data_IF_135467946291
#
_entry.id   IF_135467946291
#
_cell.length_a   1.000
_cell.length_b   1.000
_cell.length_c   1.000
_cell.angle_alpha   90.00
_cell.angle_beta   90.00
_cell.angle_gamma   90.00
#
_symmetry.space_group_name_H-M   'P 1'
#
loop_
_entity.id
_entity.type
_entity.pdbx_description
1 polymer ?
#
# COMPACT_ATOMS: atom_id res chain seq x y z
N UNK A 1 -4.96 -31.11 45.06
CA UNK A 1 -5.48 -29.49 43.81
C UNK A 1 -5.08 -30.20 42.45
N UNK A 2 -5.93 -30.54 41.95
CA UNK A 2 -5.19 -31.01 40.70
C UNK A 2 -5.47 -29.99 39.44
N UNK A 3 -4.64 -29.48 38.82
CA UNK A 3 -4.31 -28.73 37.52
C UNK A 3 -5.11 -29.40 36.20
N UNK A 4 -6.19 -29.05 35.96
CA UNK A 4 -6.66 -29.84 34.31
C UNK A 4 -5.89 -28.89 33.36
N UNK A 5 -5.25 -29.69 32.55
CA UNK A 5 -4.52 -29.04 31.79
C UNK A 5 -5.61 -28.88 30.41
N UNK A 6 -6.15 -27.94 30.07
CA UNK A 6 -7.11 -28.16 28.64
C UNK A 6 -6.11 -28.20 27.30
N UNK A 7 -6.10 -29.29 26.74
CA UNK A 7 -5.47 -29.52 25.27
C UNK A 7 -6.35 -28.88 24.48
N UNK A 8 -6.24 -27.88 23.96
CA UNK A 8 -6.83 -27.29 22.47
C UNK A 8 -5.90 -28.26 21.58
N UNK A 9 -6.68 -29.07 20.30
CA UNK A 9 -6.21 -29.31 19.14
C UNK A 9 -5.78 -28.58 18.29
N UNK A 10 -4.36 -28.70 18.06
CA UNK A 10 -4.00 -27.90 16.60
C UNK A 10 -5.13 -27.93 15.46
N UNK A 11 -5.77 -27.26 14.97
CA UNK A 11 -6.73 -27.27 13.68
C UNK A 11 -5.35 -27.40 12.86
N UNK A 12 -5.50 -28.06 11.66
CA UNK A 12 -4.10 -28.42 10.90
C UNK A 12 -4.42 -27.38 9.56
N UNK A 13 -3.41 -26.21 9.67
CA UNK A 13 -3.14 -25.50 8.35
C UNK A 13 -3.80 -25.34 6.89
N UNK A 14 -3.85 -27.13 6.92
CA UNK A 14 -4.77 -28.10 5.10
C UNK A 14 -5.50 -27.17 5.45
N UNK A 15 -6.99 -27.22 6.69
CA UNK A 15 -8.01 -26.74 6.43
C UNK A 15 -8.26 -25.28 6.29
N UNK A 16 -7.52 -24.48 6.85
CA UNK A 16 -7.81 -23.04 6.38
C UNK A 16 -7.63 -23.00 5.25
N UNK A 17 -6.35 -23.30 3.96
CA UNK A 17 -6.49 -23.15 2.92
C UNK A 17 -7.67 -23.80 1.85
N UNK A 18 -8.00 -25.03 2.66
CA UNK A 18 -9.40 -25.20 1.77
C UNK A 18 -10.24 -24.54 1.56
N UNK A 19 -10.76 -23.37 2.97
CA UNK A 19 -11.68 -22.94 2.54
C UNK A 19 -11.78 -21.47 2.06
N UNK A 20 -10.51 -20.98 2.26
CA UNK A 20 -10.34 -19.70 1.22
C UNK A 20 -10.17 -19.98 -0.51
N UNK A 21 -10.77 -20.88 -1.04
CA UNK A 21 -10.30 -21.46 -2.50
C UNK A 21 -12.32 -21.25 -2.73
N UNK A 22 -13.10 -21.29 -2.02
CA UNK A 22 -14.74 -21.70 -2.14
C UNK A 22 -15.41 -20.26 -2.70
N UNK A 23 -14.78 -19.12 -1.79
CA UNK A 23 -16.12 -17.88 -2.03
C UNK A 23 -16.00 -16.71 -2.99
N UNK A 24 -15.28 -17.20 -4.27
CA UNK A 24 -14.67 -15.81 -4.81
C UNK A 24 -15.68 -16.16 -5.86
N UNK A 25 -16.97 -15.19 -6.23
CA UNK A 25 -17.52 -15.37 -7.24
C UNK A 25 -18.75 -14.21 -7.05
N UNK A 26 -17.96 -13.05 -7.27
CA UNK A 26 -19.14 -11.97 -8.16
C UNK A 26 -18.02 -11.38 -8.97
N UNK A 27 -17.95 -11.67 -10.74
CA UNK A 27 -16.82 -10.89 -11.32
C UNK A 27 -18.11 -9.26 -11.75
N UNK A 28 -17.10 -8.50 -11.36
CA UNK A 28 -17.27 -7.39 -12.52
C UNK A 28 -16.16 -7.41 -13.21
N UNK A 29 -16.73 -7.26 -14.64
CA UNK A 29 -15.23 -7.30 -15.86
C UNK A 29 -14.40 -6.67 -15.34
N UNK A 30 -13.67 -7.40 -15.04
CA UNK A 30 -12.12 -7.14 -14.20
C UNK A 30 -11.19 -7.09 -15.50
N UNK A 31 -10.50 -5.96 -15.83
CA UNK A 31 -9.11 -5.84 -16.56
C UNK A 31 -7.86 -6.64 -16.20
N UNK A 32 -8.11 -7.37 -14.32
CA UNK A 32 -7.42 -8.06 -13.58
C UNK A 32 -7.95 -9.29 -13.59
N UNK A 33 -7.30 -10.25 -13.49
CA UNK A 33 -6.83 -11.58 -12.91
C UNK A 33 -6.13 -11.80 -11.71
N UNK A 34 -6.73 -12.50 -11.14
CA UNK A 34 -6.11 -12.80 -9.63
C UNK A 34 -5.51 -13.94 -9.53
N UNK A 35 -4.12 -14.17 -9.75
CA UNK A 35 -4.02 -16.06 -9.84
C UNK A 35 -3.24 -16.37 -8.41
N UNK A 36 -2.54 -15.35 -7.76
CA UNK A 36 -2.35 -16.09 -6.17
C UNK A 36 -2.26 -15.72 -5.20
N UNK A 37 -2.90 -16.21 -4.05
CA UNK A 37 -2.11 -15.81 -2.55
C UNK A 37 -1.20 -16.35 -2.12
N UNK A 38 0.24 -15.80 -1.27
CA UNK A 38 0.72 -16.80 -0.38
C UNK A 38 1.64 -16.30 0.65
N UNK A 39 1.26 -16.94 1.76
CA UNK A 39 1.86 -16.54 2.77
C UNK A 39 3.50 -15.89 2.85
N UNK A 40 4.05 -14.98 2.91
CA UNK A 40 4.80 -14.71 2.76
C UNK A 40 5.57 -15.34 4.33
N UNK A 41 6.80 -15.40 4.10
CA UNK A 41 7.83 -16.47 4.87
C UNK A 41 9.28 -15.16 5.54
N UNK A 42 8.96 -15.18 6.79
CA UNK A 42 10.26 -13.78 7.37
C UNK A 42 11.32 -14.78 8.36
N UNK A 43 12.51 -14.18 8.35
CA UNK A 43 13.43 -14.75 9.39
C UNK A 43 12.78 -14.13 10.86
N UNK A 44 13.40 -14.48 11.67
CA UNK A 44 12.98 -14.15 13.19
C UNK A 44 13.67 -13.04 13.61
N UNK A 45 14.10 -12.17 12.69
CA UNK A 45 14.03 -10.64 12.97
C UNK A 45 13.13 -10.09 11.60
N UNK A 46 12.31 -10.24 10.91
CA UNK A 46 11.77 -9.87 10.20
C UNK A 46 10.81 -9.27 10.50
N UNK A 47 9.69 -7.98 9.99
CA UNK A 47 8.69 -7.49 10.22
C UNK A 47 7.66 -8.29 10.89
N UNK A 48 6.68 -8.21 11.81
CA UNK A 48 5.59 -8.48 12.14
C UNK A 48 4.49 -7.82 10.61
N UNK A 49 4.45 -6.89 10.36
CA UNK A 49 3.11 -6.09 9.63
C UNK A 49 4.36 -5.54 8.23
N UNK A 50 3.66 -5.28 7.09
CA UNK A 50 4.11 -5.09 5.97
C UNK A 50 3.11 -3.69 5.56
N UNK A 51 3.07 -2.28 5.34
CA UNK A 51 2.90 -1.28 5.30
C UNK A 51 3.10 -0.80 3.95
N UNK A 52 3.89 -1.24 3.50
CA UNK A 52 4.27 -0.92 1.93
C UNK A 52 5.70 -1.35 1.38
N UNK A 53 5.69 -1.66 -0.29
CA UNK A 53 6.84 -2.43 -0.87
C UNK A 53 7.03 -1.62 -2.09
N UNK A 54 8.20 -1.72 -2.58
CA UNK A 54 8.44 -1.20 -3.75
C UNK A 54 9.81 -1.88 -4.61
N UNK A 55 10.06 -2.16 -5.64
CA UNK A 55 10.88 -2.29 -6.12
C UNK A 55 11.63 -0.93 -7.43
N UNK A 56 12.91 -1.14 -7.27
CA UNK A 56 14.11 -0.26 -7.76
C UNK A 56 13.98 -0.99 -9.12
N UNK A 57 14.68 -0.12 -9.76
CA UNK A 57 15.08 0.17 -11.53
C UNK A 57 15.92 -1.64 -11.81
N UNK A 58 16.60 -1.31 -10.53
CA UNK A 58 17.52 -2.77 -10.64
C UNK A 58 17.37 -3.96 -10.62
N UNK A 59 15.60 -3.99 -10.15
CA UNK A 59 14.65 -5.18 -9.72
C UNK A 59 14.85 -5.50 -8.30
N UNK A 60 15.75 -4.61 -7.09
CA UNK A 60 15.67 -5.28 -5.87
C UNK A 60 14.04 -4.37 -5.83
N UNK A 61 13.94 -5.09 -4.29
CA UNK A 61 12.93 -4.95 -3.72
C UNK A 61 13.03 -4.57 -2.20
N UNK A 62 11.78 -3.62 -1.49
CA UNK A 62 12.00 -3.38 -0.57
C UNK A 62 10.77 -2.73 0.30
N UNK A 63 10.82 -3.47 1.63
CA UNK A 63 9.44 -3.09 2.28
C UNK A 63 9.60 -2.06 3.61
N UNK A 64 8.65 -1.44 3.91
CA UNK A 64 8.51 -1.26 5.18
C UNK A 64 7.39 -1.57 6.31
N UNK A 65 7.56 -1.46 7.35
CA UNK A 65 6.49 -1.42 8.21
C UNK A 65 6.64 -0.47 9.64
N UNK A 66 5.30 -0.25 9.73
CA UNK A 66 4.64 0.65 10.37
C UNK A 66 5.43 0.36 12.25
N UNK A 67 5.86 -0.58 12.40
CA UNK A 67 6.30 -0.59 14.48
C UNK A 67 7.72 -0.03 13.94
N UNK A 68 8.68 -0.67 13.37
CA UNK A 68 9.74 -0.72 13.48
C UNK A 68 10.64 0.59 12.96
N UNK A 69 10.06 1.01 11.70
CA UNK A 69 10.52 2.45 10.93
C UNK A 69 12.10 2.10 10.26
N UNK A 70 11.88 0.60 10.06
CA UNK A 70 12.87 -0.03 9.01
C UNK A 70 12.84 -0.36 7.40
N UNK A 71 13.73 -0.23 6.43
CA UNK A 71 13.86 -0.72 5.34
C UNK A 71 14.23 -2.54 4.79
N UNK A 72 13.36 -2.90 4.77
CA UNK A 72 13.43 -4.47 4.70
C UNK A 72 13.84 -5.09 3.39
N UNK A 73 15.26 -5.55 2.62
CA UNK A 73 15.59 -6.08 1.63
C UNK A 73 14.46 -7.16 0.96
N UNK A 74 13.31 -7.34 0.34
CA UNK A 74 13.15 -8.54 -0.07
C UNK A 74 13.20 -9.33 -1.47
N UNK A 75 12.68 -10.46 -1.34
CA UNK A 75 13.22 -11.14 -2.47
C UNK A 75 11.85 -11.81 -2.81
N UNK A 76 11.32 -11.77 -4.59
CA UNK A 76 10.02 -12.05 -4.80
C UNK A 76 10.31 -12.67 -6.09
N UNK A 77 9.83 -14.42 -5.70
CA UNK A 77 10.22 -15.31 -6.68
C UNK A 77 8.43 -15.24 -7.45
N UNK A 78 8.53 -15.75 -8.73
CA UNK A 78 7.22 -15.88 -9.45
C UNK A 78 7.49 -17.28 -10.24
N UNK A 79 6.41 -17.60 -10.62
CA UNK A 79 6.02 -18.61 -11.20
C UNK A 79 6.24 -18.53 -12.82
N UNK A 80 5.96 -19.57 -13.77
CA UNK A 80 6.00 -19.10 -15.33
C UNK A 80 4.22 -18.67 -15.49
N UNK A 81 3.33 -18.21 -14.92
CA UNK A 81 1.76 -17.63 -15.18
C UNK A 81 2.88 -16.07 -14.60
N UNK A 82 3.93 -16.04 -14.16
CA UNK A 82 3.54 -14.98 -13.10
C UNK A 82 3.38 -14.46 -11.88
N UNK A 83 2.93 -15.28 -11.16
CA UNK A 83 2.16 -15.16 -9.89
C UNK A 83 3.14 -15.25 -8.89
N UNK A 84 3.22 -14.71 -8.03
CA UNK A 84 4.05 -14.59 -6.89
C UNK A 84 4.00 -16.01 -6.23
N UNK A 85 5.56 -16.67 -5.88
CA UNK A 85 4.87 -18.43 -5.54
C UNK A 85 6.05 -18.15 -4.55
N UNK A 86 6.61 -17.31 -4.08
CA UNK A 86 7.84 -17.21 -2.64
C UNK A 86 8.26 -15.44 -2.47
N UNK A 87 8.06 -15.35 -1.60
CA UNK A 87 7.99 -13.97 -0.81
C UNK A 87 8.82 -14.29 0.58
N UNK A 88 10.56 -13.21 0.42
CA UNK A 88 11.24 -13.63 1.72
C UNK A 88 11.04 -12.22 2.00
N UNK A 89 11.58 -12.13 3.39
CA UNK A 89 12.17 -10.40 3.74
C UNK A 89 12.65 -10.76 4.58
N UNK A 90 14.12 -10.37 4.74
CA UNK A 90 15.16 -9.94 5.36
C UNK A 90 15.52 -9.47 6.37
N UNK A 91 16.34 -8.93 7.16
CA UNK A 91 16.74 -8.64 8.01
C UNK A 91 17.00 -6.83 7.81
N UNK A 92 16.56 -5.80 8.35
CA UNK A 92 15.84 -4.40 7.93
C UNK A 92 17.34 -3.80 8.46
N UNK A 93 17.16 -2.59 7.54
CA UNK A 93 18.00 -1.49 8.12
C UNK A 93 17.43 -0.17 8.93
N UNK A 94 17.61 0.28 10.16
CA UNK A 94 16.44 1.15 10.76
C UNK A 94 17.05 2.42 10.17
N UNK A 95 15.78 3.50 9.95
CA UNK A 95 15.51 4.38 9.04
C UNK A 95 15.73 5.34 9.93
N UNK A 96 16.77 6.70 9.70
CA UNK A 96 16.66 7.85 10.52
C UNK A 96 16.06 8.62 10.79
N UNK A 97 15.26 9.24 11.41
CA UNK A 97 14.25 10.12 11.98
C UNK A 97 13.30 9.37 11.64
N UNK A 98 12.79 8.42 11.08
CA UNK A 98 11.46 7.35 11.04
C UNK A 98 11.13 6.49 11.66
N UNK A 99 10.06 5.88 12.38
CA UNK A 99 9.45 5.54 13.75
C UNK A 99 8.07 4.76 13.00
N UNK A 100 7.40 5.14 12.13
CA UNK A 100 6.41 5.01 11.60
C UNK A 100 6.04 4.70 10.24
N UNK A 101 6.70 3.41 9.51
CA UNK A 101 7.04 3.82 8.16
C UNK A 101 5.49 2.91 7.15
N UNK A 102 5.11 4.09 6.07
CA UNK A 102 3.62 3.55 5.54
C UNK A 102 3.96 3.40 3.98
N UNK A 103 4.14 4.19 3.50
CA UNK A 103 4.53 4.23 1.88
C UNK A 103 6.21 4.01 1.69
N UNK A 104 6.39 3.48 0.46
CA UNK A 104 7.80 3.31 0.01
C UNK A 104 8.16 3.54 -0.96
N UNK A 105 9.14 4.57 -1.78
CA UNK A 105 9.22 4.46 -3.47
C UNK A 105 10.94 4.10 -3.83
N UNK A 106 10.91 3.10 -4.66
CA UNK A 106 12.55 2.97 -4.66
C UNK A 106 12.90 4.72 -5.77
N UNK A 107 13.92 5.07 -5.75
CA UNK A 107 14.16 6.12 -6.95
C UNK A 107 14.85 5.72 -8.18
N UNK A 108 13.95 5.50 -9.36
CA UNK A 108 14.35 5.47 -10.45
C UNK A 108 15.80 5.95 -10.95
N UNK A 109 16.01 7.07 -10.41
CA UNK A 109 17.47 7.35 -11.37
C UNK A 109 18.91 7.37 -10.18
N UNK A 110 18.13 6.70 -8.80
CA UNK A 110 19.44 6.46 -8.18
C UNK A 110 19.27 5.06 -7.28
N UNK A 111 19.21 3.96 -7.46
CA UNK A 111 19.21 2.72 -7.14
C UNK A 111 19.08 2.63 -5.55
N UNK A 112 19.99 3.17 -4.93
CA UNK A 112 20.46 3.01 -3.82
C UNK A 112 19.65 4.00 -2.70
N UNK A 113 18.40 4.34 -3.18
CA UNK A 113 17.81 5.62 -2.60
C UNK A 113 16.49 4.82 -2.56
N UNK A 114 15.85 4.92 -1.57
CA UNK A 114 14.25 4.76 -1.22
C UNK A 114 14.02 6.14 -0.22
N UNK A 115 12.58 6.40 -1.19
CA UNK A 115 11.49 7.64 -0.24
C UNK A 115 10.65 6.74 0.92
N UNK A 116 10.68 7.60 1.95
CA UNK A 116 9.89 6.38 2.74
C UNK A 116 9.11 7.91 3.50
N UNK A 117 7.02 7.25 3.62
CA UNK A 117 6.54 8.54 4.05
C UNK A 117 6.54 7.81 5.66
N UNK A 118 6.39 8.95 6.37
CA UNK A 118 6.81 8.50 7.99
C UNK A 118 4.85 9.19 8.53
N UNK A 119 4.06 8.49 9.08
CA UNK A 119 3.09 9.09 9.37
C UNK A 119 2.92 9.67 10.55
N UNK A 120 3.71 9.20 11.82
CA UNK A 120 3.84 9.61 13.10
C UNK A 120 4.37 11.49 12.99
N UNK A 121 5.20 11.65 12.25
CA UNK A 121 5.94 12.61 11.66
C UNK A 121 5.06 13.34 10.17
N UNK A 122 4.89 12.96 10.22
CA UNK A 122 4.14 13.66 8.36
C UNK A 122 4.81 14.32 7.72
N UNK A 123 6.04 13.25 7.37
CA UNK A 123 7.11 13.56 6.26
C UNK A 123 6.90 12.55 5.40
N UNK A 124 8.14 13.25 4.45
CA UNK A 124 8.12 12.04 3.18
C UNK A 124 9.76 12.13 3.18
N UNK A 125 10.60 11.27 3.14
CA UNK A 125 12.22 11.44 3.41
C UNK A 125 13.42 10.02 2.45
N UNK A 126 13.92 10.56 1.81
CA UNK A 126 15.16 9.96 1.02
C UNK A 126 15.85 9.16 2.07
N UNK A 127 16.33 7.50 2.09
CA UNK A 127 17.42 7.01 2.72
C UNK A 127 18.36 6.43 2.07
N UNK A 128 19.40 6.02 2.29
CA UNK A 128 20.33 5.26 1.67
C UNK A 128 20.31 3.64 2.15
N UNK A 129 19.82 2.80 1.08
CA UNK A 129 19.16 1.74 1.59
C UNK A 129 20.32 1.06 2.07
N UNK A 130 21.46 1.42 2.08
CA UNK A 130 22.48 -0.10 2.80
C UNK A 130 22.39 0.50 4.46
N UNK A 131 22.74 2.05 4.60
CA UNK A 131 22.37 3.08 5.53
C UNK A 131 22.10 3.10 6.79
N UNK A 132 19.96 2.94 6.45
CA UNK A 132 19.61 3.91 6.52
C UNK A 132 19.31 5.33 6.93
N UNK A 133 20.63 6.18 6.54
CA UNK A 133 20.82 7.57 7.01
C UNK A 133 19.87 8.04 5.75
N UNK A 134 18.91 9.23 6.84
CA UNK A 134 18.49 10.16 5.57
C UNK A 134 18.98 11.01 5.00
N UNK A 135 19.10 11.09 3.55
CA UNK A 135 19.97 12.01 2.88
C UNK A 135 19.12 13.01 1.92
N UNK A 136 17.57 12.92 1.91
CA UNK A 136 16.94 14.38 1.42
C UNK A 136 15.70 14.14 2.18
N UNK A 137 15.24 15.45 2.31
CA UNK A 137 13.51 15.82 2.93
C UNK A 137 12.72 16.31 1.73
N UNK A 138 11.46 15.80 1.70
CA UNK A 138 10.19 16.35 0.87
C UNK A 138 9.91 17.05 1.49
N UNK A 139 9.74 18.73 1.20
CA UNK A 139 9.28 19.72 1.82
C UNK A 139 7.71 20.00 1.53
N UNK A 140 6.99 19.50 2.24
CA UNK A 140 5.42 19.26 2.05
C UNK A 140 5.09 20.46 2.43
N UNK A 141 3.14 20.72 1.80
CA UNK A 141 2.59 22.28 1.81
C UNK A 141 2.58 22.18 3.43
N UNK A 142 2.54 23.72 4.00
CA UNK A 142 2.24 23.99 5.58
C UNK A 142 1.09 23.48 5.52
N UNK A 143 -0.05 23.95 4.79
CA UNK A 143 -1.53 23.70 4.86
C UNK A 143 -1.73 22.16 4.67
N UNK A 144 -1.33 21.25 4.04
CA UNK A 144 -1.25 20.22 4.30
C UNK A 144 -0.81 19.17 5.55
N UNK A 145 0.23 19.48 6.08
CA UNK A 145 1.07 19.03 7.59
C UNK A 145 -0.15 19.81 8.38
N UNK A 146 -0.38 20.69 8.60
CA UNK A 146 -1.76 21.41 9.54
C UNK A 146 -2.83 20.72 9.58
N UNK A 147 -3.36 20.11 8.71
CA UNK A 147 -4.58 19.77 8.44
C UNK A 147 -4.44 18.63 8.38
N UNK A 148 -3.58 17.38 8.84
CA UNK A 148 -3.74 15.48 8.75
C UNK A 148 -4.33 15.70 10.17
N UNK A 149 -5.06 14.78 9.74
CA UNK A 149 -5.53 14.22 11.14
C UNK A 149 -4.52 13.24 11.79
N UNK A 150 -4.88 12.67 12.97
CA UNK A 150 -4.02 11.59 13.97
C UNK A 150 -4.32 10.10 13.23
N UNK A 151 -3.38 10.03 12.91
CA UNK A 151 -2.88 8.50 12.55
C UNK A 151 -3.44 8.44 11.23
N UNK A 152 -3.66 9.39 10.35
CA UNK A 152 -3.81 9.43 8.89
C UNK A 152 -3.71 10.33 7.90
N UNK A 153 -2.08 10.54 8.41
CA UNK A 153 -1.28 11.15 7.58
C UNK A 153 -1.09 10.42 5.75
N UNK A 154 0.42 10.21 5.72
CA UNK A 154 0.91 10.13 4.19
C UNK A 154 1.06 8.68 4.19
N UNK A 155 0.38 7.66 3.50
CA UNK A 155 -0.07 6.45 3.78
C UNK A 155 0.36 6.18 2.29
N UNK A 156 0.13 6.96 0.93
CA UNK A 156 0.65 5.99 -0.18
C UNK A 156 2.05 7.20 -0.94
N UNK A 157 3.02 6.88 -1.16
CA UNK A 157 4.20 6.81 -1.89
C UNK A 157 4.19 6.32 -3.31
N UNK A 158 4.17 7.01 -4.35
CA UNK A 158 5.04 6.33 -5.65
C UNK A 158 5.83 7.51 -6.36
N UNK A 159 6.96 7.01 -7.05
CA UNK A 159 7.94 8.33 -8.30
C UNK A 159 7.87 7.47 -9.50
N UNK A 160 7.35 8.58 -10.86
CA UNK A 160 7.11 8.26 -11.82
C UNK A 160 8.20 7.09 -12.63
N UNK A 161 8.17 6.44 -13.29
CA UNK A 161 9.55 5.88 -14.01
C UNK A 161 10.73 6.63 -14.63
N UNK A 162 10.33 7.92 -15.11
CA UNK A 162 11.10 8.88 -15.45
C UNK A 162 11.92 9.62 -14.13
N UNK A 163 11.31 8.77 -13.08
CA UNK A 163 11.92 9.62 -11.79
C UNK A 163 11.96 11.15 -11.82
N UNK A 164 10.90 11.78 -12.43
CA UNK A 164 10.78 13.09 -12.36
C UNK A 164 9.48 13.80 -11.65
N UNK A 165 8.91 13.01 -11.56
CA UNK A 165 7.46 13.24 -10.86
C UNK A 165 7.25 12.06 -9.20
N UNK A 166 7.40 12.87 -8.18
CA UNK A 166 6.93 12.09 -7.01
C UNK A 166 5.16 12.45 -6.48
N UNK A 167 4.63 11.16 -6.26
CA UNK A 167 3.24 11.38 -5.58
C UNK A 167 3.25 10.90 -4.29
N UNK A 168 2.55 12.03 -3.46
CA UNK A 168 2.12 11.23 -1.83
C UNK A 168 0.98 11.61 -1.92
N UNK A 169 -0.33 10.62 -0.75
CA UNK A 169 -1.53 11.11 -0.51
C UNK A 169 -1.59 10.89 0.92
N UNK A 170 -2.60 11.43 1.32
CA UNK A 170 -2.77 11.44 2.99
C UNK A 170 -3.85 9.91 3.02
N UNK A 171 -4.08 8.91 3.88
CA UNK A 171 -4.63 7.84 4.03
C UNK A 171 -6.83 8.38 3.96
N UNK A 172 -6.71 9.15 4.86
CA UNK A 172 -7.72 9.84 4.82
C UNK A 172 -8.19 11.92 4.99
N UNK A 173 -9.54 12.06 4.34
CA UNK A 173 -9.75 13.50 4.77
C UNK A 173 -8.92 14.38 5.59
N UNK A 174 -8.56 15.29 5.17
CA UNK A 174 -8.21 16.14 5.71
C UNK A 174 -8.92 16.99 6.74
N UNK A 175 -8.63 17.72 8.20
CA UNK A 175 -9.24 18.87 8.54
C UNK A 175 -10.01 19.71 7.33
N UNK A 176 -9.47 20.62 6.98
CA UNK A 176 -9.61 21.30 6.09
C UNK A 176 -10.74 20.83 4.68
N UNK A 177 -10.72 19.91 4.34
CA UNK A 177 -11.71 19.08 2.95
C UNK A 177 -12.79 18.54 3.18
N UNK A 178 -13.44 18.59 4.57
CA UNK A 178 -14.83 17.80 5.49
C UNK A 178 -14.11 16.92 6.32
N UNK A 179 -15.19 16.02 6.43
CA UNK A 179 -15.57 14.97 6.89
C UNK A 179 -15.29 13.01 6.77
N UNK A 180 -14.20 12.77 7.65
CA UNK A 180 -13.83 11.39 6.89
C UNK A 180 -15.32 10.52 6.34
N UNK A 181 -14.88 9.51 5.30
CA UNK A 181 -15.95 8.52 4.83
C UNK A 181 -16.79 7.94 5.77
N UNK A 182 -18.16 7.58 5.39
CA UNK A 182 -19.42 7.07 6.38
C UNK A 182 -19.91 6.50 5.11
N UNK A 183 -20.68 5.54 5.71
CA UNK A 183 -21.63 3.78 5.11
C UNK A 183 -22.68 4.83 3.80
N UNK A 184 -22.45 6.49 4.11
CA UNK A 184 -23.49 7.00 3.01
C UNK A 184 -22.62 7.82 1.97
N UNK A 185 -21.49 7.87 2.44
CA UNK A 185 -20.83 9.15 1.71
C UNK A 185 -19.07 8.87 2.05
N UNK A 186 -18.30 8.78 0.37
CA UNK A 186 -16.98 8.70 0.67
C UNK A 186 -16.40 9.62 1.41
N UNK A 187 -15.03 9.73 1.50
CA UNK A 187 -14.14 11.16 2.22
C UNK A 187 -13.72 11.86 0.76
N UNK A 188 -12.97 12.55 0.78
CA UNK A 188 -12.08 13.13 0.08
C UNK A 188 -10.22 13.38 0.10
N UNK A 189 -9.20 13.00 -0.51
CA UNK A 189 -8.06 12.92 -0.18
C UNK A 189 -7.20 13.53 -0.90
N UNK A 190 -5.80 14.19 -0.80
CA UNK A 190 -5.18 14.65 -1.50
C UNK A 190 -4.40 14.21 -2.02
N UNK A 191 -3.65 13.69 -3.17
CA UNK A 191 -2.76 13.75 -4.41
C UNK A 191 -2.34 14.47 -4.41
N UNK A 192 -1.08 14.71 -3.77
CA UNK A 192 0.44 16.14 -3.94
C UNK A 192 1.34 15.36 -4.93
N UNK A 193 1.50 16.34 -5.99
CA UNK A 193 2.80 16.02 -7.11
C UNK A 193 3.76 17.02 -6.73
N UNK A 194 4.95 16.31 -6.47
CA UNK A 194 6.40 17.17 -6.22
C UNK A 194 6.56 16.74 -7.79
N UNK A 195 7.61 17.55 -8.37
CA UNK A 195 8.55 17.33 -9.89
C UNK A 195 9.73 17.77 -9.29
N UNK A 196 10.76 16.98 -10.08
CA UNK A 196 12.38 17.62 -9.86
C UNK A 196 13.10 17.87 -11.56
N UNK A 197 14.02 18.02 -11.44
CA UNK A 197 14.60 18.32 -12.87
C UNK A 197 15.72 17.45 -13.04
N UNK A 198 15.99 16.33 -12.28
CA UNK A 198 16.99 14.72 -12.55
C UNK A 198 17.40 14.82 -11.13
N UNK A 199 18.35 13.43 -11.25
CA UNK A 199 18.57 12.86 -9.80
C UNK A 199 19.62 13.78 -8.78
N UNK A 200 19.05 13.21 -8.10
CA UNK A 200 19.58 14.63 -6.44
C UNK A 200 18.98 16.10 -6.70
N UNK A 201 18.35 16.51 -7.73
CA UNK A 201 17.62 17.77 -8.10
C UNK A 201 16.50 17.49 -6.63
N UNK A 202 16.35 19.25 -6.32
CA UNK A 202 15.56 18.49 -5.02
C UNK A 202 14.07 18.98 -5.36
N UNK A 203 13.09 18.29 -5.04
CA UNK A 203 11.88 18.36 -5.18
C UNK A 203 11.21 19.60 -5.19
N UNK A 204 10.11 20.00 -5.77
CA UNK A 204 9.08 21.19 -5.78
C UNK A 204 7.67 20.67 -5.74
N UNK A 205 7.21 21.06 -4.63
CA UNK A 205 6.01 21.25 -4.76
C UNK A 205 5.18 21.34 -5.96
N UNK A 206 4.25 21.01 -6.99
CA UNK A 206 3.55 21.57 -8.09
C UNK A 206 2.38 21.54 -8.49
N UNK A 207 1.66 20.79 -6.77
CA UNK A 207 0.32 21.02 -7.10
C UNK A 207 -0.54 19.69 -6.93
N UNK A 208 -1.37 19.26 -6.46
CA UNK A 208 -2.59 18.25 -6.25
C UNK A 208 -3.67 18.27 -6.75
N UNK A 209 -4.55 17.18 -6.82
CA UNK A 209 -5.70 16.49 -6.86
C UNK A 209 -6.69 16.31 -5.84
N UNK A 210 -7.80 16.65 -5.89
CA UNK A 210 -8.82 15.82 -5.19
C UNK A 210 -9.15 14.47 -5.68
N UNK A 211 -9.27 13.23 -4.75
CA UNK A 211 -9.44 11.78 -4.78
C UNK A 211 -10.12 11.32 -4.22
N UNK A 212 -11.75 10.98 -4.51
CA UNK A 212 -13.15 10.47 -4.00
C UNK A 212 -12.94 9.57 -3.22
N UNK A 213 -12.44 8.99 -2.01
CA UNK A 213 -13.04 7.53 -1.50
C UNK A 213 -14.24 7.09 -1.58
N UNK A 214 -14.61 5.44 -1.37
CA UNK A 214 -15.58 5.09 -1.97
C UNK A 214 -16.27 5.25 -0.07
N UNK A 215 -17.62 5.39 0.25
CA UNK A 215 -18.06 5.39 1.39
C UNK A 215 -17.97 3.93 1.47
N UNK A 216 -17.89 3.79 2.70
CA UNK A 216 -17.88 2.64 3.72
C UNK A 216 -18.70 1.47 3.25
N UNK A 217 -18.57 0.31 3.02
CA UNK A 217 -19.80 -0.65 2.88
C UNK A 217 -20.23 -1.48 4.26
N UNK A 218 -19.28 -1.46 5.48
CA UNK A 218 -19.66 -2.09 6.17
C UNK A 218 -20.29 -1.38 8.14
N UNK A 219 -20.42 -1.87 8.63
CA UNK A 219 -20.91 -1.27 10.04
C UNK A 219 -19.50 -1.18 11.13
N UNK A 220 -19.32 -0.04 11.71
CA UNK A 220 -18.07 -0.39 12.30
C UNK A 220 -17.89 -1.81 13.07
N UNK A 221 -16.42 -1.90 13.35
CA UNK A 221 -16.09 -3.19 14.04
C UNK A 221 -15.56 -2.62 15.03
N UNK A 222 -15.41 -2.70 16.32
CA UNK A 222 -15.25 -2.41 17.76
C UNK A 222 -15.29 -1.36 17.53
N UNK A 223 -16.34 -0.46 17.01
CA UNK A 223 -16.81 1.28 17.14
C UNK A 223 -15.72 1.38 15.97
N UNK A 224 -14.55 1.10 15.56
CA UNK A 224 -13.91 1.24 14.53
C UNK A 224 -14.31 1.21 13.01
N UNK A 225 -14.54 1.76 12.20
CA UNK A 225 -14.22 2.28 10.43
C UNK A 225 -13.10 2.54 10.21
N UNK A 226 -12.60 1.99 9.67
CA UNK A 226 -11.46 3.04 8.61
C UNK A 226 -11.60 2.65 7.06
N UNK A 227 -11.08 3.79 6.32
CA UNK A 227 -11.62 3.46 4.93
C UNK A 227 -10.39 4.82 4.35
N UNK A 228 -9.59 4.45 3.28
CA UNK A 228 -8.38 5.19 2.92
C UNK A 228 -7.51 5.10 1.79
N UNK A 229 -6.94 5.60 1.33
CA UNK A 229 -6.20 5.64 -0.06
C UNK A 229 -4.93 4.93 0.87
N UNK A 230 -4.52 3.97 0.61
CA UNK A 230 -2.93 3.01 0.78
C UNK A 230 -1.76 3.16 0.36
N UNK A 231 -2.24 2.81 -0.88
CA UNK A 231 -0.59 2.85 -1.84
C UNK A 231 -1.27 3.58 -3.15
N UNK A 232 -0.12 4.01 -3.94
CA UNK A 232 -0.17 4.53 -5.40
C UNK A 232 0.87 3.79 -6.24
N UNK A 233 0.60 3.79 -7.30
CA UNK A 233 1.72 3.25 -8.33
C UNK A 233 1.21 4.33 -9.67
N UNK A 234 2.44 4.33 -10.77
CA UNK A 234 2.49 5.37 -11.78
C UNK A 234 2.63 4.59 -13.09
N UNK A 235 1.42 4.35 -14.19
CA UNK A 235 2.08 3.62 -14.86
C UNK A 235 3.11 4.18 -16.13
N UNK A 236 3.39 5.44 -16.05
CA UNK A 236 4.13 6.07 -16.60
C UNK A 236 3.33 6.55 -18.01
N UNK A 237 2.21 6.20 -18.23
CA UNK A 237 1.40 6.75 -19.14
C UNK A 237 0.35 8.28 -18.82
N UNK A 238 0.64 8.63 -18.09
CA UNK A 238 0.10 9.67 -17.11
C UNK A 238 -1.06 9.27 -16.44
N UNK A 239 -1.33 8.30 -16.02
CA UNK A 239 -2.16 7.51 -15.33
C UNK A 239 -1.86 6.70 -13.68
N UNK A 240 -2.67 6.93 -12.70
CA UNK A 240 -2.02 6.05 -11.69
C UNK A 240 -3.05 5.00 -11.73
N UNK A 241 -2.57 4.12 -10.64
CA UNK A 241 -3.20 3.47 -9.71
C UNK A 241 -2.95 3.89 -8.31
N UNK A 242 -4.09 3.74 -7.53
CA UNK A 242 -4.74 3.82 -6.76
C UNK A 242 -5.67 2.53 -6.02
N UNK A 243 -4.70 1.99 -4.67
CA UNK A 243 -5.57 0.91 -3.51
C UNK A 243 -6.07 2.00 -2.64
N UNK A 244 -7.82 1.60 -2.72
CA UNK A 244 -8.54 1.56 -1.21
C UNK A 244 -8.40 0.84 -0.39
N UNK A 245 -8.41 0.82 0.74
CA UNK A 245 -8.75 -0.26 1.96
C UNK A 245 -9.99 0.60 2.78
N UNK A 246 -10.78 -0.66 3.04
CA UNK A 246 -11.74 -0.74 3.80
C UNK A 246 -11.33 -1.53 5.10
N UNK A 247 -11.50 -1.15 6.49
CA UNK A 247 -11.74 -2.48 8.23
C UNK A 247 -13.22 -1.77 8.17
N UNK A 248 -14.16 -2.84 7.98
CA UNK A 248 -15.70 -2.89 8.40
C UNK A 248 -15.86 -4.16 9.25
N UNK A 249 -17.07 -3.86 9.80
CA UNK A 249 -18.15 -5.23 10.03
C UNK A 249 -19.22 -5.62 9.00
N UNK A 250 -18.88 -6.94 8.32
CA UNK A 250 -20.00 -7.43 8.01
C UNK A 250 -20.62 -8.59 8.66
N UNK A 251 -19.45 -9.39 9.54
CA UNK A 251 -19.86 -10.37 10.61
C UNK A 251 -19.47 -10.13 11.86
N UNK A 252 -20.37 -9.80 13.48
CA UNK A 252 -20.25 -9.86 14.43
C UNK A 252 -19.05 -9.92 14.86
N UNK A 253 -17.94 -11.28 14.71
CA UNK A 253 -17.12 -11.98 14.96
C UNK A 253 -15.74 -11.30 14.69
N UNK A 254 -15.41 -10.82 13.47
CA UNK A 254 -14.35 -10.48 12.74
C UNK A 254 -13.91 -9.07 11.69
N UNK A 255 -13.35 -8.69 11.66
CA UNK A 255 -13.40 -7.38 10.77
C UNK A 255 -12.94 -7.85 9.31
N UNK A 256 -14.22 -7.25 8.76
CA UNK A 256 -14.06 -7.46 7.45
C UNK A 256 -13.01 -6.39 6.43
N UNK A 257 -11.95 -6.83 5.52
CA UNK A 257 -11.17 -6.09 4.96
C UNK A 257 -11.95 -5.94 3.44
N UNK A 258 -11.49 -5.01 2.98
CA UNK A 258 -12.60 -4.59 1.20
C UNK A 258 -10.94 -3.68 0.70
N UNK A 259 -10.40 -3.99 -0.67
CA UNK A 259 -9.62 -3.53 -1.27
C UNK A 259 -10.28 -3.61 -2.47
N UNK A 260 -10.31 -2.47 -2.72
CA UNK A 260 -10.37 -1.74 -4.33
C UNK A 260 -9.24 -1.66 -5.02
N UNK A 261 -8.72 -1.31 -6.31
CA UNK A 261 -8.10 -0.68 -7.38
C UNK A 261 -8.77 0.22 -8.31
N UNK A 262 -8.31 1.33 -8.13
CA UNK A 262 -8.82 2.59 -8.98
C UNK A 262 -7.54 2.85 -10.10
N UNK A 263 -7.93 2.92 -11.24
CA UNK A 263 -6.92 3.63 -12.04
C UNK A 263 -7.87 5.40 -12.48
N UNK A 264 -6.48 6.13 -12.55
CA UNK A 264 -7.33 7.68 -12.64
C UNK A 264 -6.23 8.48 -13.10
N UNK A 265 -6.63 9.23 -13.79
CA UNK A 265 -5.42 10.53 -13.96
C UNK A 265 -5.27 11.96 -12.98
N UNK A 266 -4.46 12.43 -12.92
CA UNK A 266 -4.32 13.21 -12.25
C UNK A 266 -5.09 14.87 -12.50
N UNK A 267 -5.81 15.28 -12.49
CA UNK A 267 -6.25 16.49 -12.66
C UNK A 267 -5.72 17.21 -13.34
N UNK A 268 -5.90 18.50 -14.50
CA UNK A 268 -4.94 19.12 -15.03
C UNK A 268 -4.80 20.56 -14.32
N UNK A 269 -6.03 20.86 -13.46
CA UNK A 269 -5.76 21.74 -12.53
C UNK A 269 -5.67 21.49 -11.34
N UNK A 270 -4.49 22.71 -10.42
CA UNK A 270 -4.30 22.37 -9.00
C UNK A 270 -5.44 22.46 -8.17
N UNK A 271 -6.00 20.98 -7.69
CA UNK A 271 -7.27 21.18 -6.50
C UNK A 271 -8.46 20.27 -7.40
N UNK A 272 -8.15 20.27 -8.52
CA UNK A 272 -9.06 19.82 -9.76
C UNK A 272 -9.35 18.21 -8.79
N UNK A 273 -11.06 17.84 -8.67
CA UNK A 273 -11.24 16.57 -8.56
C UNK A 273 -10.63 15.42 -9.82
N UNK A 274 -10.46 14.33 -9.67
CA UNK A 274 -10.04 13.38 -10.53
C UNK A 274 -11.76 12.05 -10.58
N UNK A 275 -11.65 12.03 -12.20
CA UNK A 275 -12.21 10.80 -12.49
C UNK A 275 -11.63 9.15 -11.96
N UNK A 276 -12.27 8.31 -11.69
CA UNK A 276 -11.47 7.12 -11.37
C UNK A 276 -12.24 6.33 -11.69
N UNK A 277 -11.76 5.18 -12.11
CA UNK A 277 -12.42 3.81 -13.06
C UNK A 277 -11.78 2.61 -12.25
N UNK A 278 -12.46 1.76 -11.53
CA UNK A 278 -12.83 0.74 -10.72
C UNK A 278 -12.23 -0.68 -11.64
N UNK A 279 -10.96 -1.03 -11.16
CA UNK A 279 -10.24 -2.25 -12.28
C UNK A 279 -10.11 -3.29 -11.35
N UNK A 280 -10.16 -3.19 -10.21
CA UNK A 280 -10.14 -4.65 -9.07
C UNK A 280 -11.27 -4.21 -8.05
N UNK A 281 -11.74 -5.17 -7.26
CA UNK A 281 -12.45 -5.23 -5.83
C UNK A 281 -12.38 -6.77 -5.38
N UNK A 282 -11.80 -6.41 -4.11
CA UNK A 282 -11.90 -8.20 -3.24
C UNK A 282 -12.48 -7.48 -2.15
N UNK A 283 -13.18 -8.43 -1.54
CA UNK A 283 -14.07 -8.86 -0.22
C UNK A 283 -13.29 -9.84 0.87
N UNK A 284 -12.07 -9.29 0.91
CA UNK A 284 -11.58 -10.57 1.70
C UNK A 284 -11.59 -10.36 3.52
N UNK A 285 -11.54 -11.48 4.05
CA UNK A 285 -12.20 -11.36 5.37
C UNK A 285 -10.85 -11.02 6.23
N UNK A 286 -9.50 -11.59 6.11
CA UNK A 286 -8.24 -11.64 6.56
C UNK A 286 -7.44 -10.90 5.93
N UNK A 287 -6.84 -10.12 5.27
CA UNK A 287 -6.25 -9.71 4.06
C UNK A 287 -6.39 -7.88 4.10
N UNK A 288 -5.77 -7.26 5.13
CA UNK A 288 -5.79 -5.51 4.66
C UNK A 288 -4.54 -5.28 3.94
N UNK A 289 -4.67 -5.50 2.54
CA UNK A 289 -3.72 -4.54 1.47
C UNK A 289 -3.41 -3.39 1.99
N UNK A 290 -1.94 -3.08 1.85
CA UNK A 290 -1.71 -1.64 2.43
C UNK A 290 -0.37 -1.17 1.47
N UNK A 291 0.24 -2.35 0.98
CA UNK A 291 1.26 -1.89 0.37
C UNK A 291 0.91 -2.26 -1.28
N UNK A 292 1.66 -1.61 -2.52
CA UNK A 292 1.41 -2.05 -4.08
C UNK A 292 3.02 -1.74 -4.60
N UNK A 293 3.46 -2.77 -5.30
CA UNK A 293 4.17 -2.13 -5.93
C UNK A 293 4.02 -2.76 -7.82
N UNK A 294 4.69 -1.63 -8.74
CA UNK A 294 4.33 -2.31 -9.97
C UNK A 294 5.38 -2.73 -10.21
N UNK A 295 5.39 -4.17 -11.30
CA UNK A 295 6.07 -4.89 -11.64
C UNK A 295 6.33 -4.97 -13.28
N UNK A 296 7.39 -4.73 -13.93
CA UNK A 296 7.58 -4.77 -15.12
C UNK A 296 7.35 -5.86 -15.75
N UNK A 297 6.04 -6.15 -17.07
CA UNK A 297 6.28 -7.16 -17.70
C UNK A 297 7.04 -7.62 -18.30
N UNK A 298 7.66 -9.03 -17.70
CA UNK A 298 8.68 -9.72 -18.80
C UNK A 298 8.45 -9.94 -20.16
N UNK A 299 8.69 -8.64 -20.94
CA UNK A 299 8.60 -9.53 -22.77
C UNK A 299 6.74 -9.33 -23.31
N UNK A 300 5.90 -9.20 -22.31
CA UNK A 300 4.54 -8.98 -22.83
C UNK A 300 3.74 -7.98 -22.44
N UNK A 301 2.57 -7.50 -23.03
CA UNK A 301 1.81 -6.80 -22.88
C UNK A 301 0.59 -6.93 -21.44
N UNK A 302 1.46 -7.79 -20.51
CA UNK A 302 0.93 -7.52 -19.39
C UNK A 302 1.76 -6.98 -18.16
N UNK A 303 1.41 -6.15 -17.31
CA UNK A 303 1.82 -5.47 -16.06
C UNK A 303 1.35 -6.29 -14.76
N UNK A 304 2.29 -6.44 -13.80
CA UNK A 304 1.89 -7.06 -12.60
C UNK A 304 1.96 -6.13 -11.44
N UNK A 305 0.83 -6.41 -10.57
CA UNK A 305 1.07 -5.56 -9.14
C UNK A 305 1.48 -6.73 -8.28
N UNK A 306 2.54 -6.37 -7.12
CA UNK A 306 2.28 -7.04 -5.73
C UNK A 306 1.84 -5.99 -4.93
N UNK A 307 0.86 -6.80 -4.37
CA UNK A 307 0.18 -6.42 -2.88
C UNK A 307 0.71 -6.86 -1.99
N UNK A 308 0.97 -6.28 -0.42
CA UNK A 308 1.30 -6.57 0.21
C UNK A 308 0.66 -6.25 1.83
N UNK A 309 0.13 -7.54 2.47
CA UNK A 309 -0.74 -7.56 3.52
C UNK A 309 -0.58 -6.45 4.95
N UNK A 310 -0.80 -5.91 5.52
CA UNK A 310 -0.43 -5.55 7.14
C UNK A 310 -1.33 -6.90 7.73
N UNK A 311 -0.40 -7.52 8.75
CA UNK A 311 -1.20 -8.38 9.71
C UNK A 311 -2.05 -7.86 10.75
N UNK A 312 -1.96 -6.73 11.41
CA UNK A 312 -2.38 -5.87 12.42
C UNK A 312 -2.81 -6.75 13.63
N UNK A 313 -2.65 -8.37 13.89
CA UNK A 313 -3.44 -8.85 14.67
C UNK A 313 -4.78 -9.88 14.37
N UNK A 314 -5.17 -8.86 13.59
CA UNK A 314 -6.10 -9.30 12.78
C UNK A 314 -6.50 -9.74 11.76
N UNK A 315 -5.54 -9.44 10.72
CA UNK A 315 -5.47 -10.10 9.63
C UNK A 315 -4.37 -10.97 9.18
N UNK A 316 -4.46 -11.74 7.86
CA UNK A 316 -3.45 -12.97 7.59
C UNK A 316 -2.46 -12.06 6.85
N UNK A 317 -1.12 -12.01 7.26
CA UNK A 317 -0.02 -11.46 6.56
C UNK A 317 0.16 -12.32 4.96
N UNK A 318 0.08 -11.50 3.98
CA UNK A 318 -0.18 -12.19 2.91
C UNK A 318 0.34 -11.21 1.57
N UNK A 319 0.52 -12.02 0.61
CA UNK A 319 1.44 -11.26 -0.79
C UNK A 319 0.41 -11.76 -2.15
N UNK A 320 0.21 -10.93 -2.76
CA UNK A 320 -0.71 -11.13 -3.69
C UNK A 320 -0.64 -10.68 -4.88
N UNK A 321 -0.68 -11.34 -6.15
CA UNK A 321 -0.31 -10.87 -7.69
C UNK A 321 -1.74 -10.93 -7.98
N UNK A 322 -1.98 -9.24 -8.93
CA UNK A 322 -2.77 -8.98 -10.10
C UNK A 322 -2.16 -8.59 -11.68
N UNK A 323 -2.46 -9.27 -12.34
CA UNK A 323 -2.02 -9.08 -13.28
C UNK A 323 -2.77 -8.43 -14.38
N UNK A 324 -2.33 -6.91 -14.51
CA UNK A 324 -3.15 -6.18 -15.76
C UNK A 324 -3.10 -6.48 -16.94
N UNK A 325 -4.05 -7.15 -17.64
CA UNK A 325 -3.92 -7.28 -19.19
C UNK A 325 -4.58 -6.25 -19.70
N UNK A 326 -3.38 -5.56 -20.50
CA UNK A 326 -3.82 -4.63 -21.44
C UNK A 326 -4.33 -5.20 -23.20
N UNK A 327 -5.95 -4.25 -23.14
CA UNK A 327 -6.35 -4.91 -24.22
C UNK A 327 -5.51 -4.13 -25.72
#
# INVERSE_FOLDING_TARGET
MIAKSYFFPAVSSALIAALVVLLSHTALTAQFEVETTVEFIRDENGPDELSGITRGSDARWWAVDDRTGKLYPCRVGFDRSGSVEKFEVSEGVGLEGCSNAEGCAADPLRADIVYVSDEKSTSVTAHDVKTGKCVEKVVLPEEFRSNVRWNRSIEALCISPDGLRLWAANEDTLKCDGECATDQKGGTVRILVFTRKGAGAPWKFSGWSRYPTDAIGGKPFRNRTISGLVSLADLGDGSLLALEREMSRKNPLFPSFRSRLYRFRPAAAAGGEVAKELLWGDDVFFSNYEGMALCPADGGASRRLVLVSDGGGEAVESVRTLILKEN
#
